data_IF_155478108251
#
_entry.id   IF_155478108251
#
_cell.length_a   1.000
_cell.length_b   1.000
_cell.length_c   1.000
_cell.angle_alpha   90.00
_cell.angle_beta   90.00
_cell.angle_gamma   90.00
#
_symmetry.space_group_name_H-M   'P 1'
#
loop_
_entity.id
_entity.type
_entity.pdbx_description
1 polymer ?
#
# COMPACT_ATOMS: atom_id res chain seq x y z
N UNK A 1 -11.84 16.03 -7.89
CA UNK A 1 -11.08 16.56 -8.19
C UNK A 1 -11.60 17.77 -9.32
N UNK A 2 -11.19 18.81 -9.23
CA UNK A 2 -11.51 20.14 -9.90
C UNK A 2 -11.30 19.61 -11.72
N UNK A 3 -10.12 19.01 -11.90
CA UNK A 3 -9.70 18.28 -12.91
C UNK A 3 -10.95 18.06 -14.17
N UNK A 4 -10.51 18.96 -15.28
CA UNK A 4 -11.51 18.58 -16.70
C UNK A 4 -10.56 18.01 -17.71
N UNK A 5 -11.56 17.07 -19.09
CA UNK A 5 -10.23 16.01 -19.58
C UNK A 5 -9.67 17.57 -20.37
N UNK A 6 -10.66 18.43 -20.51
CA UNK A 6 -9.33 19.37 -21.08
C UNK A 6 -8.17 20.09 -20.85
N UNK A 7 -8.05 20.08 -19.31
CA UNK A 7 -7.06 20.14 -18.74
C UNK A 7 -5.93 19.44 -18.39
N UNK A 8 -6.22 17.74 -18.85
CA UNK A 8 -4.91 17.04 -19.30
C UNK A 8 -4.65 17.16 -20.51
N UNK A 9 -5.96 17.48 -21.59
CA UNK A 9 -5.43 17.46 -22.83
C UNK A 9 -4.40 18.79 -22.94
N UNK A 10 -4.75 19.51 -22.42
CA UNK A 10 -3.76 21.13 -22.37
C UNK A 10 -2.49 21.08 -22.10
N UNK A 11 -2.19 19.98 -20.64
CA UNK A 11 -1.29 19.54 -19.92
C UNK A 11 -0.08 18.68 -21.07
N UNK A 12 -0.75 17.80 -21.80
CA UNK A 12 -0.66 16.65 -23.03
C UNK A 12 0.10 17.76 -23.59
N UNK A 13 -0.66 18.34 -24.56
CA UNK A 13 -0.06 19.26 -25.60
C UNK A 13 1.10 20.45 -25.35
N UNK A 14 0.92 20.35 -24.10
CA UNK A 14 2.16 21.77 -23.49
C UNK A 14 3.32 20.92 -23.37
N UNK A 15 3.40 19.47 -22.82
CA UNK A 15 4.70 19.00 -22.31
C UNK A 15 5.17 17.57 -22.82
N UNK A 16 4.05 17.14 -23.51
CA UNK A 16 4.12 15.86 -24.06
C UNK A 16 4.93 16.03 -25.67
N UNK A 17 5.37 16.56 -26.19
CA UNK A 17 6.19 17.25 -27.95
C UNK A 17 7.30 16.12 -28.32
N UNK A 18 7.01 15.84 -29.04
CA UNK A 18 7.96 14.98 -29.99
C UNK A 18 9.73 15.35 -30.06
N UNK A 19 9.67 16.83 -29.24
CA UNK A 19 11.03 17.55 -29.06
C UNK A 19 11.62 17.31 -27.94
N UNK A 20 11.10 16.51 -26.63
CA UNK A 20 11.18 16.92 -25.24
C UNK A 20 10.94 15.75 -24.77
N UNK A 21 12.01 15.11 -25.34
CA UNK A 21 12.08 13.36 -24.54
C UNK A 21 13.48 12.53 -25.31
N UNK A 22 13.91 12.06 -24.15
CA UNK A 22 15.24 11.28 -24.29
C UNK A 22 14.67 9.67 -24.59
N UNK A 23 15.43 9.24 -25.24
CA UNK A 23 14.86 7.91 -26.08
C UNK A 23 16.30 6.81 -25.52
N UNK A 24 15.93 5.89 -24.90
CA UNK A 24 17.29 5.03 -24.35
C UNK A 24 16.96 3.64 -24.91
N UNK A 25 18.18 3.38 -25.72
CA UNK A 25 17.67 1.92 -26.37
C UNK A 25 18.72 0.95 -25.43
N UNK A 26 17.87 0.13 -25.04
CA UNK A 26 19.19 -1.16 -24.51
C UNK A 26 19.13 -2.46 -25.73
N UNK A 27 20.41 -2.97 -26.41
CA UNK A 27 20.82 -3.32 -26.79
C UNK A 27 21.58 -4.38 -26.14
N UNK A 28 21.11 -5.79 -26.94
CA UNK A 28 21.65 -7.08 -26.36
C UNK A 28 23.17 -7.24 -26.90
N UNK A 29 24.38 -7.28 -25.93
CA UNK A 29 25.70 -7.18 -26.05
C UNK A 29 26.92 -6.29 -25.96
N UNK A 30 27.58 -6.57 -25.58
CA UNK A 30 28.76 -5.41 -25.48
C UNK A 30 29.06 -4.22 -26.07
N UNK A 31 29.02 -2.85 -26.05
CA UNK A 31 29.29 -1.94 -26.40
C UNK A 31 30.60 -1.56 -26.85
N UNK A 32 31.60 -1.68 -28.02
CA UNK A 32 32.61 -1.53 -28.36
C UNK A 32 32.98 -0.10 -27.85
N UNK A 33 32.32 1.20 -27.28
CA UNK A 33 33.19 2.34 -27.40
C UNK A 33 32.80 2.73 -25.75
N UNK A 34 32.25 1.04 -24.78
CA UNK A 34 32.29 1.23 -23.34
C UNK A 34 33.40 2.01 -22.55
N UNK A 35 33.54 3.45 -22.31
CA UNK A 35 34.20 4.04 -21.26
C UNK A 35 34.10 3.44 -20.04
N UNK A 36 35.28 2.70 -19.66
CA UNK A 36 35.00 2.48 -17.95
C UNK A 36 35.48 3.78 -17.24
N UNK A 37 34.26 4.23 -16.72
CA UNK A 37 34.85 5.48 -16.04
C UNK A 37 35.70 5.08 -14.91
N UNK A 38 36.94 5.70 -14.15
CA UNK A 38 37.70 5.40 -13.29
C UNK A 38 36.60 5.71 -12.30
N UNK A 39 36.38 4.59 -10.95
CA UNK A 39 35.83 5.18 -10.15
C UNK A 39 36.39 5.93 -9.08
N UNK A 40 35.61 7.80 -8.81
CA UNK A 40 36.43 8.22 -8.38
C UNK A 40 36.66 8.39 -6.60
N UNK A 41 37.53 8.69 -6.45
CA UNK A 41 38.27 8.93 -5.08
C UNK A 41 37.28 9.34 -3.65
N UNK A 42 36.61 8.32 -3.55
CA UNK A 42 35.84 8.97 -1.93
C UNK A 42 36.33 9.39 -0.53
N UNK A 43 36.68 10.82 -0.52
CA UNK A 43 37.27 10.96 0.77
C UNK A 43 36.32 10.67 1.80
N UNK A 44 37.54 10.17 2.65
CA UNK A 44 36.32 9.19 3.73
C UNK A 44 36.03 10.20 4.71
N UNK A 45 34.47 10.12 5.10
CA UNK A 45 33.75 10.93 5.92
C UNK A 45 34.52 10.86 7.50
N UNK A 46 35.03 11.50 8.02
CA UNK A 46 35.51 11.78 9.55
C UNK A 46 34.18 11.52 10.15
N UNK A 47 33.53 10.65 10.60
CA UNK A 47 32.37 10.12 11.55
C UNK A 47 33.03 10.74 13.37
N UNK A 48 32.67 11.76 13.72
CA UNK A 48 32.72 12.59 14.98
C UNK A 48 31.64 11.25 15.74
N UNK A 49 32.05 10.08 16.52
CA UNK A 49 30.81 9.77 17.24
C UNK A 49 30.72 10.08 18.53
N UNK A 50 32.03 10.75 19.03
CA UNK A 50 32.29 11.17 20.81
C UNK A 50 31.65 12.73 20.62
N UNK A 51 31.06 13.48 19.95
CA UNK A 51 31.08 14.78 20.19
C UNK A 51 28.93 14.47 19.31
N UNK A 52 28.55 15.40 20.62
CA UNK A 52 27.09 15.17 20.18
C UNK A 52 26.29 16.98 20.16
N UNK A 53 25.76 17.32 19.14
CA UNK A 53 25.10 19.10 18.95
C UNK A 53 24.70 19.23 20.62
N UNK A 54 24.67 20.80 20.58
CA UNK A 54 24.07 20.99 21.81
C UNK A 54 22.16 21.18 21.87
N UNK A 55 22.29 20.89 21.00
CA UNK A 55 20.41 20.56 20.97
C UNK A 55 20.11 19.16 21.00
N UNK A 56 21.13 17.79 20.62
CA UNK A 56 20.87 16.74 21.25
C UNK A 56 21.22 16.53 22.84
N UNK A 57 22.15 17.45 23.38
CA UNK A 57 22.36 17.12 24.78
C UNK A 57 21.14 18.04 25.33
N UNK A 58 20.61 18.90 24.83
CA UNK A 58 19.24 19.55 25.23
C UNK A 58 18.14 18.70 25.37
N UNK A 59 18.26 17.72 24.55
CA UNK A 59 17.17 16.64 24.12
C UNK A 59 17.26 15.13 25.06
N UNK A 60 18.14 15.04 25.24
CA UNK A 60 18.82 13.85 26.24
C UNK A 60 18.69 14.07 27.67
N UNK A 61 18.86 15.33 27.99
CA UNK A 61 18.62 16.09 29.74
C UNK A 61 17.03 16.63 29.21
N UNK A 62 16.21 16.07 28.66
CA UNK A 62 14.89 17.13 29.03
C UNK A 62 14.51 15.63 29.55
N UNK A 63 12.99 16.10 30.54
CA UNK A 63 12.67 15.23 31.77
C UNK A 63 11.38 14.87 30.66
N UNK A 64 11.18 13.35 30.13
CA UNK A 64 10.62 12.58 29.78
C UNK A 64 9.38 11.90 30.29
N UNK A 65 8.40 12.48 30.33
CA UNK A 65 7.09 11.81 31.12
C UNK A 65 7.01 10.20 30.64
N UNK A 66 7.31 8.97 31.01
CA UNK A 66 6.82 7.74 30.91
C UNK A 66 5.50 7.56 30.01
N UNK A 67 5.39 6.84 28.96
CA UNK A 67 3.94 6.69 28.40
C UNK A 67 3.66 5.62 28.90
N UNK A 68 2.47 5.51 29.42
CA UNK A 68 1.83 4.31 30.30
C UNK A 68 1.72 3.10 29.31
N UNK A 69 1.72 2.42 28.87
CA UNK A 69 0.99 0.94 28.39
C UNK A 69 -0.01 0.95 28.18
N UNK A 70 -1.28 1.34 27.01
CA UNK A 70 -2.46 1.07 26.80
C UNK A 70 -2.58 -0.49 26.27
N UNK A 71 -2.75 -1.62 27.28
CA UNK A 71 -3.35 -2.76 27.12
C UNK A 71 -5.10 -3.00 26.54
N UNK A 72 -4.95 -3.65 24.71
CA UNK A 72 -6.38 -3.36 24.45
C UNK A 72 -7.02 -5.24 25.38
N UNK A 73 -8.49 -4.47 25.91
CA UNK A 73 -8.89 -5.61 26.85
C UNK A 73 -9.89 -5.66 25.24
N UNK A 74 -9.97 -7.33 24.70
CA UNK A 74 -11.06 -7.53 23.56
C UNK A 74 -12.18 -7.93 23.86
N UNK A 75 -12.40 -8.09 24.97
CA UNK A 75 -13.81 -7.81 25.96
C UNK A 75 -14.79 -6.65 26.28
N UNK A 76 -13.88 -5.57 25.81
CA UNK A 76 -14.32 -4.41 26.21
C UNK A 76 -14.24 -3.16 24.61
N UNK A 77 -13.20 -3.37 24.50
CA UNK A 77 -12.57 -2.43 22.90
C UNK A 77 -13.32 -3.02 21.68
N UNK A 78 -13.24 -4.03 21.81
CA UNK A 78 -14.66 -4.98 20.41
C UNK A 78 -15.45 -5.02 20.83
N UNK A 79 -16.61 -5.23 19.27
CA UNK A 79 -18.06 -5.72 19.72
C UNK A 79 -17.62 -7.09 19.01
N UNK A 80 -18.40 -7.86 19.67
CA UNK A 80 -18.67 -9.30 19.23
C UNK A 80 -19.89 -9.41 18.82
N UNK A 81 -19.81 -9.84 17.23
CA UNK A 81 -20.83 -9.74 16.47
C UNK A 81 -20.63 -11.58 15.54
N UNK A 82 -21.76 -11.81 14.85
CA UNK A 82 -21.76 -13.63 14.10
C UNK A 82 -22.43 -12.95 13.11
N UNK A 83 -21.81 -12.82 11.74
CA UNK A 83 -22.07 -12.72 10.54
C UNK A 83 -23.61 -14.06 10.29
N UNK A 84 -24.26 -14.16 9.27
CA UNK A 84 -24.83 -15.84 8.60
C UNK A 84 -23.97 -16.60 8.89
N UNK A 85 -24.18 -18.11 9.26
CA UNK A 85 -23.06 -18.80 9.03
C UNK A 85 -22.69 -19.30 10.40
N UNK A 86 -22.70 -18.43 11.80
CA UNK A 86 -22.13 -18.11 12.84
C UNK A 86 -20.79 -17.66 12.64
N UNK A 87 -20.48 -17.11 11.26
CA UNK A 87 -18.57 -16.64 11.46
C UNK A 87 -18.66 -15.22 12.62
N UNK A 88 -17.44 -15.65 13.14
CA UNK A 88 -17.55 -14.41 13.91
C UNK A 88 -17.02 -13.27 13.49
N UNK A 89 -17.27 -12.15 13.94
CA UNK A 89 -17.02 -10.63 13.42
C UNK A 89 -16.48 -9.42 15.17
N UNK A 90 -15.50 -9.64 14.71
CA UNK A 90 -14.79 -8.42 15.62
C UNK A 90 -14.94 -7.12 14.90
N UNK A 91 -15.70 -6.07 15.86
CA UNK A 91 -16.10 -5.07 14.79
C UNK A 91 -15.02 -3.63 16.35
N UNK A 92 -14.40 -2.48 15.77
CA UNK A 92 -14.38 -1.33 15.95
C UNK A 92 -14.88 -0.33 15.67
N UNK A 93 -15.49 0.70 15.51
CA UNK A 93 -15.89 1.68 15.14
C UNK A 93 -14.76 3.10 15.00
N UNK A 94 -14.24 3.06 13.68
CA UNK A 94 -13.37 4.42 13.31
C UNK A 94 -14.04 5.60 13.96
N UNK A 95 -13.35 6.17 14.58
CA UNK A 95 -13.77 7.23 15.34
C UNK A 95 -12.67 8.77 14.94
N UNK A 96 -11.56 8.51 14.58
CA UNK A 96 -10.44 9.31 14.00
C UNK A 96 -11.03 9.56 12.33
N UNK A 97 -11.35 9.32 11.30
CA UNK A 97 -11.69 9.82 10.22
C UNK A 97 -12.84 8.27 9.43
N UNK A 98 -13.52 9.10 7.90
CA UNK A 98 -14.43 8.14 7.55
C UNK A 98 -13.47 7.20 6.81
N UNK A 99 -13.04 6.56 6.74
CA UNK A 99 -12.08 5.37 6.50
C UNK A 99 -12.84 4.03 7.42
N UNK A 100 -13.37 2.82 6.51
CA UNK A 100 -13.32 1.55 7.15
C UNK A 100 -12.24 0.74 6.57
N UNK A 101 -11.86 -0.21 7.62
CA UNK A 101 -11.16 -1.80 6.78
C UNK A 101 -11.87 -2.50 7.32
N UNK A 102 -12.32 -3.58 6.55
CA UNK A 102 -13.14 -5.48 6.48
C UNK A 102 -11.80 -5.96 6.00
N UNK A 103 -11.50 -6.87 6.91
CA UNK A 103 -10.02 -8.18 7.24
C UNK A 103 -11.02 -9.22 6.69
N UNK A 104 -11.68 -10.14 6.02
CA UNK A 104 -11.81 -11.69 5.85
C UNK A 104 -9.96 -11.97 6.38
N UNK A 105 -10.39 -13.58 7.05
CA UNK A 105 -9.11 -13.93 7.55
C UNK A 105 -9.65 -15.46 7.66
N UNK A 106 -8.48 -16.13 6.77
CA UNK A 106 -8.91 -17.52 6.43
C UNK A 106 -7.69 -18.59 7.32
N UNK A 107 -8.00 -19.34 7.62
CA UNK A 107 -6.94 -20.10 8.75
C UNK A 107 -6.42 -21.23 7.51
N UNK A 108 -5.76 -20.51 6.24
CA UNK A 108 -5.58 -21.19 4.63
C UNK A 108 -4.00 -20.65 4.69
N UNK A 109 -2.95 -21.15 4.49
CA UNK A 109 -1.80 -20.00 3.42
C UNK A 109 -1.21 -21.15 3.07
N UNK A 110 0.31 -20.39 2.05
CA UNK A 110 1.23 -21.38 1.50
C UNK A 110 1.34 -22.52 2.09
N UNK A 111 1.05 -23.00 3.04
CA UNK A 111 2.02 -24.08 3.88
C UNK A 111 0.61 -25.00 3.59
N UNK A 112 -0.46 -24.39 3.01
CA UNK A 112 -1.41 -25.59 2.78
C UNK A 112 -1.36 -25.88 1.55
N UNK A 113 -1.23 -24.60 0.44
CA UNK A 113 -1.30 -24.65 -0.90
C UNK A 113 -0.19 -23.78 -1.44
N UNK A 114 0.69 -23.96 -2.08
CA UNK A 114 1.97 -23.40 -2.65
C UNK A 114 1.68 -22.39 -3.47
N UNK A 115 0.57 -23.01 -4.44
CA UNK A 115 -0.29 -22.29 -5.32
C UNK A 115 -0.76 -20.91 -5.42
N UNK A 116 -1.62 -20.77 -3.90
CA UNK A 116 -2.58 -19.66 -3.47
C UNK A 116 -1.30 -18.26 -3.89
N UNK A 117 -0.32 -18.32 -3.27
CA UNK A 117 0.70 -16.85 -4.09
C UNK A 117 0.44 -16.43 -5.62
N UNK A 118 0.53 -17.77 -6.32
CA UNK A 118 0.19 -16.89 -7.96
C UNK A 118 -1.28 -16.74 -7.74
N UNK A 119 -2.09 -17.51 -7.53
CA UNK A 119 -3.54 -17.62 -7.64
C UNK A 119 -4.28 -16.24 -7.09
N UNK A 120 -3.69 -15.62 -6.18
CA UNK A 120 -3.68 -14.64 -5.33
C UNK A 120 -3.40 -13.40 -6.26
N UNK A 121 -1.92 -13.34 -6.79
CA UNK A 121 -2.08 -12.37 -8.01
C UNK A 121 -2.96 -12.04 -9.22
N UNK A 122 -2.76 -14.37 -9.56
CA UNK A 122 -3.62 -14.12 -10.81
C UNK A 122 -5.29 -13.14 -10.90
N UNK A 123 -5.62 -12.73 -9.71
CA UNK A 123 -6.81 -12.52 -9.24
C UNK A 123 -6.63 -10.48 -9.89
N UNK A 124 -5.76 -10.13 -10.05
CA UNK A 124 -5.67 -8.63 -10.37
C UNK A 124 -6.15 -8.79 -12.10
N UNK A 125 -6.15 -10.10 -12.89
CA UNK A 125 -6.46 -9.92 -14.20
C UNK A 125 -7.64 -10.79 -14.60
N UNK A 126 -8.73 -10.84 -13.42
CA UNK A 126 -9.77 -11.42 -13.46
C UNK A 126 -11.27 -10.66 -13.16
N UNK A 127 -11.96 -10.69 -14.23
CA UNK A 127 -13.26 -9.70 -13.77
C UNK A 127 -14.38 -10.45 -12.86
N UNK A 128 -15.42 -10.35 -12.38
CA UNK A 128 -16.46 -10.84 -12.62
C UNK A 128 -17.48 -11.23 -13.40
N UNK A 129 -18.57 -11.86 -13.07
CA UNK A 129 -19.54 -12.48 -14.12
C UNK A 129 -20.03 -11.35 -14.92
N UNK A 130 -20.26 -9.93 -14.48
CA UNK A 130 -20.91 -9.00 -15.44
C UNK A 130 -19.85 -8.06 -15.09
N UNK A 131 -18.65 -7.82 -15.22
CA UNK A 131 -17.67 -6.66 -15.00
C UNK A 131 -16.29 -7.44 -15.76
N UNK A 132 -15.60 -6.81 -16.53
CA UNK A 132 -14.17 -6.80 -16.75
C UNK A 132 -13.41 -6.41 -15.84
N UNK A 133 -11.92 -6.76 -16.17
CA UNK A 133 -11.51 -6.25 -14.81
C UNK A 133 -10.58 -5.00 -14.62
N UNK A 134 -10.86 -4.41 -15.65
CA UNK A 134 -10.64 -3.34 -16.24
C UNK A 134 -12.33 -2.55 -15.44
N UNK A 135 -13.52 -2.92 -15.24
CA UNK A 135 -14.58 -2.11 -15.14
C UNK A 135 -14.12 -2.52 -13.28
N UNK A 136 -13.88 -3.67 -12.92
CA UNK A 136 -13.57 -3.38 -11.71
C UNK A 136 -12.90 -2.68 -11.13
N UNK A 137 -11.92 -2.61 -11.67
CA UNK A 137 -10.98 -1.41 -11.30
C UNK A 137 -11.30 -0.24 -11.34
N UNK A 138 -11.83 0.52 -11.95
CA UNK A 138 -12.82 1.62 -12.21
C UNK A 138 -13.65 1.64 -11.32
N UNK A 139 -14.93 0.88 -11.38
CA UNK A 139 -15.86 1.14 -9.79
C UNK A 139 -14.72 0.73 -8.68
N UNK A 140 -13.92 0.02 -8.48
CA UNK A 140 -13.19 0.28 -6.97
C UNK A 140 -12.56 1.90 -6.76
N UNK A 141 -12.20 2.24 -7.62
CA UNK A 141 -11.53 4.22 -7.98
C UNK A 141 -12.97 4.57 -7.83
N UNK A 142 -13.79 4.56 -8.48
CA UNK A 142 -15.02 5.80 -8.36
C UNK A 142 -15.56 6.04 -6.92
N UNK A 143 -15.24 4.39 -6.13
CA UNK A 143 -15.96 4.06 -4.65
C UNK A 143 -14.90 4.73 -3.97
N UNK A 144 -13.61 5.12 -3.98
CA UNK A 144 -12.61 5.55 -3.51
C UNK A 144 -12.37 4.17 -2.45
N UNK A 145 -12.34 2.82 -2.47
CA UNK A 145 -12.20 1.68 -2.14
C UNK A 145 -11.07 1.10 -2.65
N UNK A 146 -10.52 -0.15 -2.10
CA UNK A 146 -9.33 -0.65 -2.70
C UNK A 146 -9.46 -2.39 -1.94
N UNK A 147 -9.42 -3.47 -2.74
CA UNK A 147 -9.36 -4.88 -2.25
C UNK A 147 -7.45 -5.14 -2.37
N UNK A 148 -7.60 -6.17 -1.93
CA UNK A 148 -6.39 -6.98 -1.71
C UNK A 148 -6.23 -8.38 -1.10
N UNK A 149 -5.70 -9.23 -1.87
CA UNK A 149 -5.65 -10.57 -1.26
C UNK A 149 -4.15 -10.96 -1.06
N UNK A 150 -3.94 -11.36 0.64
CA UNK A 150 -2.49 -11.14 0.95
C UNK A 150 -1.94 -13.06 1.20
N UNK A 151 -2.08 -13.63 0.69
CA UNK A 151 -1.62 -15.15 1.25
C UNK A 151 -0.36 -15.23 2.05
N UNK A 152 -0.23 -15.61 3.47
CA UNK A 152 0.74 -15.41 4.44
C UNK A 152 0.68 -17.00 4.48
N UNK A 153 2.09 -17.55 5.42
CA UNK A 153 2.38 -18.70 5.27
C UNK A 153 1.34 -19.75 5.91
N UNK A 154 0.37 -19.06 7.33
CA UNK A 154 -0.28 -20.14 8.00
C UNK A 154 -1.74 -19.70 7.84
N UNK A 155 -1.96 -17.86 7.21
CA UNK A 155 -3.35 -17.82 7.06
C UNK A 155 -3.34 -16.94 5.40
N UNK A 156 -4.73 -16.78 5.04
CA UNK A 156 -5.07 -15.68 4.24
C UNK A 156 -5.61 -14.45 4.27
N UNK A 157 -4.85 -13.03 4.19
CA UNK A 157 -6.41 -12.07 4.16
C UNK A 157 -6.78 -11.43 3.14
N UNK A 158 -8.01 -11.51 3.25
CA UNK A 158 -8.94 -10.39 2.20
C UNK A 158 -8.87 -9.36 2.67
N UNK A 159 -8.36 -8.43 1.96
CA UNK A 159 -9.03 -6.67 3.04
C UNK A 159 -9.13 -5.97 1.88
N UNK A 160 -10.45 -5.36 2.32
CA UNK A 160 -11.30 -4.02 1.42
C UNK A 160 -11.24 -2.79 2.76
N UNK A 161 -10.63 -1.80 1.87
CA UNK A 161 -10.77 -0.34 2.93
C UNK A 161 -11.09 0.66 1.59
N UNK A 162 -11.52 1.61 2.28
CA UNK A 162 -12.01 2.60 1.44
C UNK A 162 -13.11 3.75 2.44
N UNK A 163 -13.82 4.71 1.45
CA UNK A 163 -14.74 5.27 2.57
C UNK A 163 -15.74 4.53 3.03
N UNK A 164 -16.35 5.41 4.19
CA UNK A 164 -16.86 4.15 5.25
C UNK A 164 -18.49 4.06 4.64
N UNK A 165 -19.26 5.42 3.82
CA UNK A 165 -20.10 5.43 3.03
C UNK A 165 -20.12 4.53 2.05
N UNK A 166 -19.30 4.95 1.38
CA UNK A 166 -19.32 3.34 0.16
C UNK A 166 -19.09 2.08 0.58
N UNK A 167 -18.95 1.59 1.90
CA UNK A 167 -18.56 0.00 2.23
C UNK A 167 -19.42 -0.71 1.20
N UNK A 168 -21.04 -0.38 1.89
CA UNK A 168 -21.81 -1.80 1.52
C UNK A 168 -21.50 -1.94 -0.27
N UNK A 169 -21.55 -0.76 -1.34
CA UNK A 169 -21.60 -0.93 -2.57
C UNK A 169 -19.93 -1.61 -2.86
N UNK A 170 -18.96 -1.34 -2.20
CA UNK A 170 -17.70 -2.43 -2.41
C UNK A 170 -17.76 -3.39 -2.11
N UNK A 171 -18.77 -3.83 -1.47
CA UNK A 171 -19.10 -5.06 -0.71
C UNK A 171 -20.04 -6.24 -1.65
N UNK A 172 -20.79 -5.59 -2.62
CA UNK A 172 -21.46 -6.10 -3.85
C UNK A 172 -20.75 -6.11 -4.75
#
# INVERSE_FOLDING_TARGET
SKLTKDDIVAFANKYLKDDNYAVIYKKQGKDPNEKKMSKPEITPIVMNRDTVSTFLKEIQASVVTPIEPVFLDYSKDLTQLKAKSDIPVLYKQNTTNDIFQLIYLFDMGNNNDKALGTAAQYLEYLGTADMTPEEVKSEFYRLACSFFVSPGTKRTYVVLSGLSENMPAAMA
#
